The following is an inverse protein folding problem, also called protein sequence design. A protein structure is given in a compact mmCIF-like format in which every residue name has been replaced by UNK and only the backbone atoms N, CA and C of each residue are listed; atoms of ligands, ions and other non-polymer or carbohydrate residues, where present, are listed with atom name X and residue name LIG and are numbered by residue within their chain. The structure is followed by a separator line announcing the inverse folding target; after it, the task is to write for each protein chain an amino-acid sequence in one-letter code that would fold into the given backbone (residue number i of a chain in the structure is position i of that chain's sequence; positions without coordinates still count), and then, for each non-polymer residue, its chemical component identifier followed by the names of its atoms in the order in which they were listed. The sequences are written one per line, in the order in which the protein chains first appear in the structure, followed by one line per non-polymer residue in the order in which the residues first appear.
data_IF_759003092896
#
_entry.id   IF_759003092896
#
_cell.length_a   1.000
_cell.length_b   1.000
_cell.length_c   1.000
_cell.angle_alpha   90.00
_cell.angle_beta   90.00
_cell.angle_gamma   90.00
#
_symmetry.space_group_name_H-M   'P 1'
#
loop_
_entity.id
_entity.type
_entity.pdbx_description
1 polymer ?
#
# COMPACT_ATOMS: atom_id res chain seq x y z
N UNK A 1 34.16 49.21 21.33
CA UNK A 1 33.09 47.87 21.46
C UNK A 1 33.38 47.08 20.64
N UNK A 2 34.13 45.80 21.02
CA UNK A 2 33.83 44.69 20.33
C UNK A 2 32.62 44.26 19.60
N UNK A 3 32.92 43.83 18.75
CA UNK A 3 31.81 43.08 18.10
C UNK A 3 31.42 41.49 18.18
N UNK A 4 30.40 40.90 18.72
CA UNK A 4 30.01 39.79 18.84
C UNK A 4 30.28 38.89 17.24
N UNK A 5 30.81 37.48 17.23
CA UNK A 5 30.36 37.15 15.92
C UNK A 5 28.98 36.35 16.08
N UNK A 6 28.06 36.46 15.20
CA UNK A 6 26.65 36.45 15.09
C UNK A 6 26.91 34.81 14.51
N UNK A 7 26.48 34.03 16.02
CA UNK A 7 26.54 32.61 15.59
C UNK A 7 25.90 32.07 14.69
N UNK A 8 25.98 31.27 13.10
CA UNK A 8 25.04 30.57 12.27
C UNK A 8 24.20 29.93 12.93
N UNK A 9 23.04 30.04 12.82
CA UNK A 9 22.10 29.10 12.67
C UNK A 9 22.48 27.69 12.39
N UNK A 10 23.18 26.87 13.29
CA UNK A 10 22.96 25.64 12.67
C UNK A 10 22.20 24.83 12.58
N UNK A 11 22.33 24.68 11.56
CA UNK A 11 21.19 23.51 10.14
C UNK A 11 20.89 22.30 10.88
N UNK A 12 20.71 21.97 11.75
CA UNK A 12 20.08 20.74 13.10
C UNK A 12 18.85 19.91 11.87
N UNK A 13 19.46 20.23 10.43
CA UNK A 13 18.24 19.02 9.91
C UNK A 13 18.49 17.61 10.78
N UNK A 14 17.64 17.67 11.35
CA UNK A 14 16.84 16.39 12.35
C UNK A 14 17.43 14.87 11.33
N UNK A 15 18.22 14.63 10.81
CA UNK A 15 17.88 13.34 10.66
C UNK A 15 16.65 12.44 10.61
N UNK A 16 16.10 12.34 9.78
CA UNK A 16 14.73 11.45 9.10
C UNK A 16 14.66 10.33 10.50
N UNK A 17 13.63 9.96 11.33
CA UNK A 17 13.97 9.01 12.26
C UNK A 17 14.13 7.51 10.64
N UNK A 18 15.29 7.04 10.86
CA UNK A 18 15.21 5.97 10.17
C UNK A 18 14.18 4.87 10.33
N UNK A 19 12.82 4.90 9.55
CA UNK A 19 12.06 4.04 9.40
C UNK A 19 12.33 3.07 8.98
N UNK A 20 12.37 1.86 10.43
CA UNK A 20 12.49 0.29 10.06
C UNK A 20 12.92 0.56 8.73
N UNK A 21 14.08 -0.61 8.46
CA UNK A 21 13.84 -1.17 7.33
C UNK A 21 13.08 -2.27 6.88
N UNK A 22 12.21 -1.46 5.22
CA UNK A 22 11.05 -2.79 5.39
C UNK A 22 11.49 -3.43 4.99
N UNK A 23 11.25 -4.80 5.39
CA UNK A 23 11.30 -6.50 5.03
C UNK A 23 10.51 -6.66 4.17
N UNK A 24 10.85 -6.12 2.60
CA UNK A 24 10.01 -6.63 1.35
C UNK A 24 9.97 -8.68 1.34
N UNK A 25 11.27 -8.71 2.12
CA UNK A 25 11.04 -10.40 1.64
C UNK A 25 9.88 -10.99 2.41
N UNK A 26 10.10 -10.81 3.41
CA UNK A 26 8.51 -11.38 4.43
C UNK A 26 7.16 -10.58 4.13
N UNK A 27 6.91 -9.10 3.49
CA UNK A 27 5.87 -9.22 2.41
C UNK A 27 5.85 -10.00 1.19
N UNK A 28 6.48 -10.39 0.22
CA UNK A 28 6.75 -11.07 -0.96
C UNK A 28 6.27 -12.64 -0.27
N UNK A 29 6.79 -13.40 1.01
CA UNK A 29 6.46 -14.58 1.24
C UNK A 29 4.65 -14.75 1.61
N UNK A 30 4.07 -13.44 1.84
CA UNK A 30 2.78 -13.64 2.36
C UNK A 30 1.66 -12.90 1.25
N UNK A 31 2.42 -12.91 -0.26
CA UNK A 31 1.67 -12.40 -1.23
C UNK A 31 1.71 -14.02 -2.02
N UNK A 32 0.15 -14.39 -2.34
CA UNK A 32 0.38 -15.75 -3.34
C UNK A 32 0.48 -14.95 -4.63
N UNK A 33 -1.02 -14.38 -5.02
CA UNK A 33 -0.67 -13.99 -6.55
C UNK A 33 0.23 -13.40 -7.30
N UNK A 34 0.90 -13.54 -8.42
CA UNK A 34 2.03 -13.27 -9.20
C UNK A 34 1.85 -11.79 -9.69
N UNK A 35 0.49 -11.28 -9.53
CA UNK A 35 0.20 -10.03 -9.71
C UNK A 35 0.47 -8.95 -8.51
N UNK A 36 0.66 -9.42 -7.47
CA UNK A 36 0.83 -8.67 -6.88
C UNK A 36 2.23 -8.83 -6.34
N UNK A 37 2.86 -9.98 -6.38
CA UNK A 37 4.36 -9.95 -6.15
C UNK A 37 5.00 -8.90 -7.20
N UNK A 38 4.61 -8.72 -8.28
CA UNK A 38 4.79 -7.86 -9.57
C UNK A 38 4.49 -6.23 -9.11
N UNK A 39 3.42 -5.83 -8.48
CA UNK A 39 2.93 -4.55 -7.96
C UNK A 39 4.01 -4.12 -6.72
N UNK A 40 4.64 -5.42 -5.78
CA UNK A 40 5.52 -5.23 -4.60
C UNK A 40 7.22 -5.14 -5.22
N UNK A 41 7.24 -5.57 -6.58
CA UNK A 41 8.71 -5.38 -7.34
C UNK A 41 8.36 -3.63 -7.85
N UNK A 42 7.61 -3.31 -8.18
CA UNK A 42 7.58 -2.08 -8.59
C UNK A 42 7.57 -0.88 -7.83
N UNK A 43 6.88 -0.99 -6.58
CA UNK A 43 6.85 -0.59 -5.02
C UNK A 43 8.13 -0.22 -4.31
N UNK A 44 9.18 -1.57 -4.74
CA UNK A 44 10.37 -1.78 -4.02
C UNK A 44 11.32 -0.82 -4.73
N UNK A 45 11.41 -0.42 -6.34
CA UNK A 45 11.91 -0.49 -7.50
C UNK A 45 11.97 1.59 -7.19
N UNK A 46 10.76 1.80 -7.29
CA UNK A 46 10.02 3.04 -7.09
C UNK A 46 10.59 3.72 -5.58
N UNK A 47 10.74 2.86 -4.48
CA UNK A 47 11.13 3.20 -3.35
C UNK A 47 13.05 3.24 -3.20
N UNK A 48 13.24 2.24 -4.21
CA UNK A 48 14.57 2.38 -4.08
C UNK A 48 15.30 3.83 -5.03
N UNK A 49 14.61 4.33 -6.32
CA UNK A 49 14.44 5.40 -6.50
C UNK A 49 14.75 7.03 -6.00
N UNK A 50 13.54 6.64 -5.01
CA UNK A 50 12.71 7.93 -3.69
C UNK A 50 14.34 7.87 -3.29
N UNK A 51 14.74 6.78 -2.28
CA UNK A 51 15.82 6.58 -1.46
C UNK A 51 16.93 7.24 -2.06
N UNK A 52 17.63 6.91 -3.46
CA UNK A 52 18.22 7.59 -4.01
C UNK A 52 18.86 9.04 -4.35
N UNK A 53 17.52 9.64 -4.76
CA UNK A 53 17.22 11.22 -4.92
C UNK A 53 17.13 11.78 -3.82
N UNK A 54 16.79 11.19 -2.21
CA UNK A 54 16.77 12.13 -0.85
C UNK A 54 18.18 12.02 -0.40
N UNK A 55 18.86 10.47 -0.85
CA UNK A 55 20.52 10.89 -1.04
C UNK A 55 21.43 11.94 -1.00
N UNK A 56 20.71 12.12 -2.35
CA UNK A 56 21.70 12.89 -3.36
C UNK A 56 21.20 14.72 -2.94
N UNK A 57 20.34 15.19 -2.19
CA UNK A 57 19.21 16.27 -2.06
C UNK A 57 19.60 16.34 -0.76
N UNK A 58 19.53 15.61 0.25
CA UNK A 58 20.24 15.53 1.57
C UNK A 58 21.35 16.64 2.32
N UNK A 59 22.16 16.48 1.42
CA UNK A 59 23.37 17.18 1.34
C UNK A 59 23.39 18.11 1.35
N UNK A 60 23.67 19.52 2.04
CA UNK A 60 23.94 20.83 1.29
C UNK A 60 24.89 20.93 0.32
N UNK A 61 24.22 21.75 -1.03
CA UNK A 61 25.21 22.42 -2.08
C UNK A 61 26.72 22.40 -1.36
N UNK A 62 27.30 22.22 -2.76
CA UNK A 62 28.94 22.52 -1.90
C UNK A 62 29.03 24.22 -2.20
N UNK A 63 29.80 25.08 -1.22
CA UNK A 63 29.84 26.23 -1.20
C UNK A 63 31.02 26.52 -2.50
N UNK A 64 30.28 28.05 -2.64
CA UNK A 64 30.76 28.68 -4.03
C UNK A 64 32.37 28.87 -3.24
N UNK A 65 33.63 28.86 -4.02
CA UNK A 65 34.81 29.40 -4.45
C UNK A 65 34.83 30.99 -4.70
N UNK A 66 34.27 32.00 -4.01
CA UNK A 66 34.62 33.37 -4.50
C UNK A 66 35.88 33.77 -4.31
N UNK A 67 36.80 33.41 -3.80
CA UNK A 67 38.26 33.52 -3.95
C UNK A 67 38.69 32.97 -5.01
N UNK A 68 38.82 31.94 -5.70
CA UNK A 68 39.01 31.17 -7.05
C UNK A 68 38.52 32.40 -8.16
N UNK A 69 36.79 32.96 -8.16
CA UNK A 69 36.95 33.53 -8.64
C UNK A 69 36.98 35.06 -8.91
N UNK A 70 37.09 34.96 -7.91
CA UNK A 70 38.00 36.32 -7.56
C UNK A 70 39.32 36.78 -8.68
N UNK A 71 40.15 35.63 -8.37
CA UNK A 71 41.41 35.58 -9.05
C UNK A 71 41.63 35.28 -10.94
N UNK A 72 40.51 34.76 -11.01
CA UNK A 72 40.27 34.45 -12.53
C UNK A 72 39.15 35.39 -13.38
N UNK A 73 38.33 36.00 -12.73
CA UNK A 73 37.33 37.22 -13.27
C UNK A 73 38.26 38.49 -13.30
N UNK A 74 38.67 39.15 -14.53
CA UNK A 74 38.92 40.46 -14.55
C UNK A 74 38.14 41.74 -14.07
N UNK A 75 36.72 41.54 -13.85
CA UNK A 75 35.93 42.42 -13.21
C UNK A 75 35.81 41.54 -11.60
N UNK A 76 36.65 42.30 -10.83
CA UNK A 76 36.34 41.97 -9.76
C UNK A 76 35.14 42.42 -8.91
N UNK A 77 34.71 43.50 -8.77
CA UNK A 77 33.55 44.23 -8.73
C UNK A 77 32.38 43.66 -8.67
N UNK A 78 32.24 42.70 -10.23
CA UNK A 78 30.95 41.96 -10.23
C UNK A 78 31.00 40.72 -9.02
N UNK A 79 32.67 39.93 -8.97
CA UNK A 79 32.68 38.83 -8.20
C UNK A 79 31.81 39.08 -6.97
N UNK A 80 32.64 40.46 -6.46
CA UNK A 80 31.94 41.10 -4.78
C UNK A 80 30.50 41.34 -4.94
N UNK A 81 29.66 41.89 -6.06
CA UNK A 81 28.75 42.04 -5.74
C UNK A 81 27.88 40.78 -5.84
N UNK A 82 28.28 40.07 -6.81
CA UNK A 82 27.47 38.74 -6.67
C UNK A 82 27.93 37.43 -5.33
N UNK A 83 28.47 37.97 -4.55
CA UNK A 83 28.95 37.29 -3.20
C UNK A 83 27.94 38.38 -2.19
N UNK A 84 27.71 39.73 -2.44
CA UNK A 84 26.94 40.18 -1.72
C UNK A 84 25.34 39.91 -2.10
N UNK A 85 24.72 39.73 -3.35
CA UNK A 85 23.37 39.23 -3.35
C UNK A 85 23.28 37.75 -2.89
N UNK A 86 24.35 36.83 -3.09
CA UNK A 86 24.22 35.53 -2.62
C UNK A 86 24.20 35.16 -1.47
N UNK A 87 24.86 36.05 -0.32
CA UNK A 87 24.43 36.09 1.26
C UNK A 87 23.38 36.60 1.26
N UNK A 88 22.89 37.52 0.33
CA UNK A 88 21.05 38.31 0.91
C UNK A 88 19.82 36.88 0.41
N UNK A 89 20.48 36.43 -0.18
CA UNK A 89 19.09 35.09 -0.15
C UNK A 89 18.70 34.43 0.72
N UNK A 90 18.28 34.33 1.51
CA UNK A 90 17.58 33.37 2.29
C UNK A 90 16.72 32.72 1.58
N UNK A 91 16.68 31.29 1.62
CA UNK A 91 15.06 30.42 1.40
C UNK A 91 14.49 30.09 2.42
N UNK A 92 13.33 30.06 2.49
CA UNK A 92 12.79 29.53 3.84
C UNK A 92 12.97 28.30 3.61
N UNK A 93 12.87 27.95 5.16
CA UNK A 93 12.62 26.27 5.85
C UNK A 93 11.33 25.90 5.90
N UNK A 94 11.62 24.84 4.71
CA UNK A 94 10.04 24.40 4.41
C UNK A 94 9.83 23.16 5.61
N UNK A 95 9.04 22.93 6.32
CA UNK A 95 9.19 21.71 7.61
C UNK A 95 8.24 20.86 6.55
N UNK A 96 8.37 19.36 6.58
CA UNK A 96 7.40 18.30 6.67
C UNK A 96 5.98 18.74 6.85
N UNK A 97 5.72 19.65 8.16
CA UNK A 97 4.65 19.46 8.48
C UNK A 97 3.68 20.60 7.64
N UNK A 98 4.38 21.86 7.01
CA UNK A 98 4.13 22.95 6.03
C UNK A 98 3.67 21.71 4.73
N UNK A 99 4.27 21.35 3.97
CA UNK A 99 4.47 20.52 3.11
C UNK A 99 2.70 19.77 3.28
N UNK A 100 2.92 18.94 4.18
CA UNK A 100 1.56 17.93 4.41
C UNK A 100 0.11 19.00 4.51
N UNK A 101 0.54 20.31 5.08
CA UNK A 101 -0.58 20.96 4.94
C UNK A 101 -1.06 21.77 3.69
N UNK A 102 0.54 21.81 2.82
CA UNK A 102 -0.04 22.60 1.50
C UNK A 102 -0.43 21.41 0.72
N UNK A 103 -0.13 20.00 0.74
CA UNK A 103 -0.41 18.84 0.08
C UNK A 103 -2.02 18.81 -0.18
N UNK A 104 -2.60 19.09 1.18
CA UNK A 104 -4.01 19.16 1.43
C UNK A 104 -4.75 20.54 1.42
N UNK A 105 -4.41 21.34 0.95
CA UNK A 105 -4.63 22.82 0.58
C UNK A 105 -5.90 22.72 -0.29
N UNK A 106 -7.35 23.66 -0.16
CA UNK A 106 -8.06 23.63 -1.27
C UNK A 106 -7.83 24.43 -2.00
N UNK A 107 -6.59 25.13 -2.19
CA UNK A 107 -6.49 25.95 -3.43
C UNK A 107 -5.53 24.58 -4.35
N UNK A 108 -4.89 23.97 -4.35
CA UNK A 108 -4.84 23.19 -4.96
C UNK A 108 -5.93 21.89 -5.50
N UNK A 109 -5.90 21.65 -7.18
CA UNK A 109 -7.04 21.26 -7.85
C UNK A 109 -7.14 19.71 -7.30
N UNK A 110 -8.89 19.35 -7.33
CA UNK A 110 -8.36 18.19 -6.60
C UNK A 110 -7.50 17.05 -6.90
N UNK A 111 -7.37 16.60 -8.20
CA UNK A 111 -6.18 15.65 -8.54
C UNK A 111 -4.69 15.69 -7.81
N UNK A 112 -4.70 16.77 -7.46
CA UNK A 112 -3.01 17.07 -6.51
C UNK A 112 -3.35 16.69 -5.04
N UNK A 113 -4.65 17.05 -4.68
CA UNK A 113 -5.10 17.31 -3.08
C UNK A 113 -4.37 15.00 -2.63
N UNK A 114 -3.75 14.95 -2.02
CA UNK A 114 -3.38 13.72 -1.89
C UNK A 114 -3.76 13.73 0.03
N UNK A 115 -4.78 13.21 0.22
CA UNK A 115 -5.08 12.56 1.33
C UNK A 115 -5.11 11.62 1.93
N UNK A 116 -3.34 11.08 2.17
CA UNK A 116 -2.56 10.52 2.59
C UNK A 116 -3.65 9.16 3.35
N UNK A 117 -3.85 10.45 4.20
CA UNK A 117 -4.39 9.36 5.41
C UNK A 117 -6.14 8.55 5.58
N UNK A 118 -6.69 9.63 4.58
CA UNK A 118 -8.10 9.34 4.08
C UNK A 118 -7.62 7.68 2.73
N UNK A 119 -6.92 8.25 2.07
CA UNK A 119 -7.18 7.03 1.06
C UNK A 119 -6.34 5.97 1.66
N UNK A 120 -5.84 5.71 2.62
CA UNK A 120 -5.26 4.62 3.80
C UNK A 120 -6.18 4.14 4.23
N UNK A 121 -7.11 5.35 4.63
CA UNK A 121 -8.49 4.72 6.09
C UNK A 121 -9.09 4.08 4.71
N UNK A 122 -9.18 4.79 3.74
CA UNK A 122 -10.89 3.51 2.93
C UNK A 122 -9.80 2.21 2.52
N UNK A 123 -8.85 2.45 2.36
CA UNK A 123 -8.45 0.48 1.85
C UNK A 123 -8.20 -0.08 2.99
N UNK A 124 -8.10 0.33 4.17
CA UNK A 124 -8.09 -0.32 5.19
C UNK A 124 -9.89 -0.89 5.20
N UNK A 125 -10.45 0.16 5.20
CA UNK A 125 -12.25 -0.16 5.38
C UNK A 125 -12.66 -1.14 4.45
N UNK A 126 -12.09 -0.91 2.94
CA UNK A 126 -12.42 -2.09 1.92
C UNK A 126 -11.37 -3.60 2.64
N UNK A 127 -10.53 -3.55 3.20
CA UNK A 127 -9.47 -4.70 3.36
C UNK A 127 -10.35 -5.28 4.41
N UNK A 128 -10.81 -4.66 5.79
CA UNK A 128 -11.61 -5.45 7.05
C UNK A 128 -12.85 -5.98 6.53
N UNK A 129 -13.63 -5.38 5.13
CA UNK A 129 -14.60 -5.90 5.26
C UNK A 129 -14.48 -7.09 4.17
N UNK A 130 -14.07 -7.40 3.46
CA UNK A 130 -13.14 -8.96 2.92
C UNK A 130 -12.71 -9.31 3.67
N UNK A 131 -12.18 -9.53 4.85
CA UNK A 131 -11.43 -9.72 5.71
C UNK A 131 -12.89 -11.08 6.52
N UNK A 132 -13.59 -9.27 7.07
CA UNK A 132 -14.96 -10.30 7.87
C UNK A 132 -15.66 -11.24 6.88
N UNK A 133 -16.07 -11.02 5.42
CA UNK A 133 -16.68 -11.22 4.72
C UNK A 133 -15.50 -12.91 4.39
N UNK A 134 -14.64 -13.06 3.91
CA UNK A 134 -13.87 -14.63 4.13
C UNK A 134 -13.83 -14.78 5.27
N UNK A 135 -13.79 -14.54 6.68
CA UNK A 135 -14.05 -15.38 7.74
C UNK A 135 -15.58 -15.85 7.99
N UNK A 136 -16.26 -14.69 7.65
CA UNK A 136 -18.25 -15.93 7.37
C UNK A 136 -18.62 -17.14 6.41
N UNK A 137 -17.74 -16.38 5.38
CA UNK A 137 -17.60 -17.61 4.27
C UNK A 137 -16.85 -19.33 4.68
N UNK A 138 -15.56 -18.86 5.80
CA UNK A 138 -15.53 -20.20 6.43
C UNK A 138 -15.76 -20.70 6.84
N UNK A 139 -16.69 -19.53 8.02
CA UNK A 139 -17.41 -20.45 8.55
C UNK A 139 -18.57 -21.62 7.81
N UNK A 140 -19.60 -20.67 7.14
CA UNK A 140 -20.46 -21.43 6.88
C UNK A 140 -19.73 -22.85 5.47
N UNK A 141 -19.15 -22.67 5.06
CA UNK A 141 -18.07 -24.22 4.43
C UNK A 141 -18.18 -25.13 5.48
N UNK A 142 -17.51 -24.56 6.45
CA UNK A 142 -17.19 -25.48 7.39
C UNK A 142 -18.62 -26.31 7.90
N UNK A 143 -19.78 -25.59 8.43
CA UNK A 143 -21.14 -26.09 8.77
C UNK A 143 -21.66 -26.93 7.60
N UNK A 144 -21.59 -26.13 6.33
CA UNK A 144 -22.07 -27.29 4.77
C UNK A 144 -21.17 -28.28 5.01
N UNK A 145 -19.66 -28.48 5.52
CA UNK A 145 -18.97 -29.64 5.31
C UNK A 145 -19.68 -30.28 6.23
N UNK A 146 -19.55 -29.98 8.01
CA UNK A 146 -20.31 -31.04 8.76
C UNK A 146 -21.36 -31.33 8.06
N UNK A 147 -22.56 -31.09 7.79
CA UNK A 147 -23.97 -31.59 6.96
C UNK A 147 -23.34 -32.73 5.95
N UNK A 148 -22.96 -32.19 5.12
CA UNK A 148 -22.15 -33.04 4.47
C UNK A 148 -21.82 -34.65 4.71
N UNK A 149 -20.81 -34.52 5.40
CA UNK A 149 -20.31 -35.51 6.64
C UNK A 149 -21.53 -36.08 7.07
N UNK A 150 -22.66 -35.50 7.80
CA UNK A 150 -23.66 -36.44 8.31
C UNK A 150 -24.56 -36.97 7.60
N UNK A 151 -24.69 -36.13 6.70
CA UNK A 151 -26.03 -36.44 5.56
C UNK A 151 -25.40 -37.42 4.55
N UNK A 152 -24.04 -37.91 4.65
CA UNK A 152 -23.46 -38.85 3.44
C UNK A 152 -23.94 -40.33 3.74
N UNK A 153 -24.44 -40.76 2.50
CA UNK A 153 -25.08 -42.12 2.50
C UNK A 153 -24.02 -43.01 2.21
N UNK A 154 -23.64 -44.19 2.69
CA UNK A 154 -22.77 -44.91 3.24
C UNK A 154 -23.25 -46.26 2.87
N UNK A 155 -22.69 -47.43 2.68
CA UNK A 155 -22.99 -48.93 2.23
C UNK A 155 -23.58 -49.51 3.19
N UNK A 156 -24.14 -48.76 4.62
CA UNK A 156 -24.93 -48.96 5.69
C UNK A 156 -26.41 -48.56 5.71
N UNK A 157 -26.38 -47.48 5.31
CA UNK A 157 -27.59 -46.51 5.32
C UNK A 157 -28.27 -47.31 4.48
N UNK A 158 -29.98 -47.37 5.05
CA UNK A 158 -31.30 -48.27 4.39
C UNK A 158 -31.84 -47.28 3.66
N UNK A 159 -32.54 -48.23 2.63
CA UNK A 159 -33.60 -47.25 1.73
C UNK A 159 -34.60 -46.84 2.43
N UNK A 160 -35.19 -46.77 3.52
CA UNK A 160 -36.13 -45.89 4.53
C UNK A 160 -35.02 -44.87 4.71
N UNK A 161 -34.17 -45.10 5.64
CA UNK A 161 -32.95 -43.40 5.69
C UNK A 161 -33.06 -42.66 4.30
N UNK A 162 -32.53 -43.33 3.27
CA UNK A 162 -32.33 -42.37 2.25
C UNK A 162 -33.89 -42.12 1.44
N UNK A 163 -35.15 -42.55 1.46
CA UNK A 163 -36.26 -41.78 1.31
C UNK A 163 -36.73 -41.25 2.14
N UNK A 164 -36.20 -40.96 3.47
CA UNK A 164 -36.87 -40.14 4.87
C UNK A 164 -35.71 -38.57 4.43
N UNK A 165 -34.25 -38.85 3.81
CA UNK A 165 -33.70 -37.73 3.19
C UNK A 165 -34.03 -37.32 1.85
N UNK A 166 -34.46 -37.75 1.34
CA UNK A 166 -34.76 -37.20 -0.68
C UNK A 166 -36.16 -38.00 -0.93
N UNK A 167 -37.51 -37.39 -0.78
CA UNK A 167 -38.66 -37.70 -0.62
C UNK A 167 -39.04 -37.56 -2.10
N UNK A 168 -38.05 -37.05 -2.87
CA UNK A 168 -38.31 -36.83 -4.12
C UNK A 168 -37.79 -37.46 -5.09
N UNK A 169 -37.24 -38.35 -4.80
CA UNK A 169 -37.13 -39.74 -5.51
C UNK A 169 -37.95 -40.72 -5.11
N UNK A 170 -38.60 -40.72 -3.92
CA UNK A 170 -40.02 -41.84 -3.84
C UNK A 170 -40.65 -41.42 -4.48
N UNK A 171 -40.92 -39.76 -4.70
CA UNK A 171 -42.17 -39.59 -5.63
C UNK A 171 -42.01 -39.89 -7.33
N UNK A 172 -40.40 -39.24 -7.30
CA UNK A 172 -39.90 -39.98 -8.80
C UNK A 172 -40.14 -41.43 -9.41
N UNK A 173 -39.99 -42.37 -8.54
CA UNK A 173 -39.64 -44.24 -8.51
C UNK A 173 -41.67 -44.87 -8.66
N UNK A 174 -42.35 -43.56 -7.29
CA UNK A 174 -43.88 -43.93 -7.80
C UNK A 174 -44.56 -43.33 -8.98
N UNK A 175 -43.76 -42.15 -9.56
CA UNK A 175 -44.38 -41.36 -10.91
C UNK A 175 -44.07 -42.69 -11.96
N UNK A 176 -42.65 -43.03 -12.22
CA UNK A 176 -42.34 -43.99 -12.82
C UNK A 176 -43.11 -45.35 -13.11
N UNK A 177 -43.26 -46.27 -11.65
CA UNK A 177 -43.89 -47.58 -11.34
C UNK A 177 -45.35 -47.30 -12.34
N UNK A 178 -46.01 -45.54 -11.99
CA UNK A 178 -47.57 -45.88 -12.66
C UNK A 178 -47.05 -44.96 -14.06
N UNK A 179 -46.45 -44.77 -14.71
CA UNK A 179 -45.96 -44.72 -15.93
C UNK A 179 -45.44 -45.92 -16.73
N UNK A 180 -44.90 -46.78 -16.14
CA UNK A 180 -44.47 -47.97 -16.47
C UNK A 180 -42.89 -47.81 -17.26
N UNK A 181 -42.25 -46.87 -17.32
CA UNK A 181 -41.29 -46.04 -17.61
C UNK A 181 -39.94 -47.13 -17.18
N UNK A 182 -39.66 -48.33 -16.99
CA UNK A 182 -38.89 -48.65 -16.37
C UNK A 182 -37.36 -48.56 -16.78
N UNK A 183 -37.20 -48.05 -17.89
CA UNK A 183 -35.79 -47.85 -18.95
C UNK A 183 -35.18 -46.71 -19.03
N UNK A 184 -36.21 -44.96 -18.20
CA UNK A 184 -36.00 -43.74 -18.44
C UNK A 184 -34.28 -43.75 -18.12
N UNK A 185 -33.65 -44.01 -17.04
CA UNK A 185 -32.21 -44.08 -16.64
C UNK A 185 -31.20 -44.48 -17.40
N UNK A 186 -31.67 -45.54 -18.36
CA UNK A 186 -30.37 -46.43 -18.51
C UNK A 186 -29.74 -46.28 -20.45
N UNK A 187 -30.07 -44.84 -20.36
CA UNK A 187 -29.13 -44.30 -21.57
C UNK A 187 -28.18 -43.69 -21.89
#
# INVERSE_FOLDING_TARGET
MPLLPLRAPHVLRRGLPTRAAIEWSAIAQKLSDPRARAALDSLRDVHGQLAAEARAYVREPEAIDFAYYRSVIKNKALVDAMESNYKTIAFPTITPEELDAAAQSTELPDELRLNEQETVDELFGQLNEKVADSKARIEELKELIGLMEETRTTLTTSMDEVTAMYPEVEEEIDTEIANLEWEKDTQ
#
